data_IF_616901822843
#
_entry.id   IF_616901822843
#
_cell.length_a   1.000
_cell.length_b   1.000
_cell.length_c   1.000
_cell.angle_alpha   90.00
_cell.angle_beta   90.00
_cell.angle_gamma   90.00
#
_symmetry.space_group_name_H-M   'P 1'
#
loop_
_entity.id
_entity.type
_entity.pdbx_description
1 polymer ?
#
# COMPACT_ATOMS: atom_id res chain seq x y z
N UNK A 1 -17.71 -79.36 37.90
CA UNK A 1 -17.42 -77.96 39.08
C UNK A 1 -17.95 -76.85 38.21
N UNK A 2 -18.50 -76.10 38.96
CA UNK A 2 -19.45 -74.86 39.06
C UNK A 2 -18.68 -74.04 39.71
N UNK A 3 -18.31 -72.31 39.27
CA UNK A 3 -17.92 -71.69 40.18
C UNK A 3 -18.27 -70.16 39.80
N UNK A 4 -19.53 -69.48 40.16
CA UNK A 4 -20.19 -68.23 39.66
C UNK A 4 -18.85 -67.60 40.31
N UNK A 5 -18.64 -65.67 38.81
CA UNK A 5 -18.32 -65.11 39.57
C UNK A 5 -19.27 -63.74 39.21
N UNK A 6 -19.43 -63.27 40.19
CA UNK A 6 -20.29 -61.76 40.49
C UNK A 6 -19.54 -60.74 40.47
N UNK A 7 -20.28 -59.83 39.48
CA UNK A 7 -19.27 -58.64 39.43
C UNK A 7 -20.14 -57.19 40.59
N UNK A 8 -18.97 -56.40 40.87
CA UNK A 8 -19.54 -55.61 41.44
C UNK A 8 -18.86 -54.48 41.12
N UNK A 9 -19.38 -53.40 40.55
CA UNK A 9 -19.24 -51.79 40.39
C UNK A 9 -18.49 -50.89 41.30
N UNK A 10 -17.97 -50.03 40.82
CA UNK A 10 -16.91 -48.96 41.88
C UNK A 10 -17.08 -47.63 42.24
N UNK A 11 -16.96 -47.45 43.01
CA UNK A 11 -17.08 -46.44 43.78
C UNK A 11 -16.36 -44.88 43.28
N UNK A 12 -18.03 -43.91 43.19
CA UNK A 12 -17.32 -42.46 43.14
C UNK A 12 -17.73 -41.89 44.53
N UNK A 13 -17.12 -40.94 44.98
CA UNK A 13 -17.51 -40.04 46.07
C UNK A 13 -17.02 -38.78 45.64
N UNK A 14 -17.78 -37.77 45.57
CA UNK A 14 -17.55 -36.48 45.03
C UNK A 14 -17.16 -35.27 46.40
N UNK A 15 -15.48 -34.92 46.25
CA UNK A 15 -14.98 -34.14 47.29
C UNK A 15 -15.47 -33.14 46.89
N UNK A 16 -16.26 -31.80 48.19
CA UNK A 16 -16.40 -30.63 47.52
C UNK A 16 -15.27 -29.75 48.41
N UNK A 17 -14.72 -28.74 47.63
CA UNK A 17 -13.44 -28.03 47.60
C UNK A 17 -14.57 -26.62 47.94
N UNK A 18 -14.53 -26.03 48.82
CA UNK A 18 -15.43 -24.59 49.13
C UNK A 18 -13.84 -23.65 49.21
N UNK A 19 -13.84 -22.92 47.98
CA UNK A 19 -12.58 -21.97 47.98
C UNK A 19 -13.84 -20.73 47.90
N UNK A 20 -13.11 -19.42 49.01
CA UNK A 20 -13.78 -17.83 48.87
C UNK A 20 -13.55 -16.95 47.65
N UNK A 21 -14.20 -16.31 47.21
CA UNK A 21 -13.64 -15.38 46.57
C UNK A 21 -12.76 -13.94 47.17
N UNK A 22 -11.60 -14.46 46.95
CA UNK A 22 -10.47 -13.15 46.77
C UNK A 22 -11.15 -12.51 46.29
N UNK A 23 -11.50 -11.16 46.26
CA UNK A 23 -11.84 -9.76 45.70
C UNK A 23 -10.22 -9.23 45.23
N UNK A 24 -9.96 -9.42 44.58
CA UNK A 24 -8.28 -8.82 43.92
C UNK A 24 -8.81 -7.45 43.08
N UNK A 25 -8.73 -6.18 43.57
CA UNK A 25 -8.90 -5.08 42.75
C UNK A 25 -7.57 -4.99 41.94
N UNK A 26 -7.57 -5.78 40.81
CA UNK A 26 -6.57 -5.34 39.82
C UNK A 26 -6.94 -3.52 39.15
N UNK A 27 -5.92 -3.52 39.12
CA UNK A 27 -5.85 -1.45 38.57
C UNK A 27 -6.71 -1.85 36.88
N UNK A 28 -7.42 -0.56 36.67
CA UNK A 28 -8.07 -0.39 35.21
C UNK A 28 -6.43 -0.78 34.36
N UNK A 29 -7.01 -2.24 33.44
CA UNK A 29 -6.20 -2.70 32.47
C UNK A 29 -6.51 -1.65 30.97
N UNK A 30 -6.74 -0.46 31.26
CA UNK A 30 -6.58 0.20 29.97
C UNK A 30 -6.46 -0.74 28.54
N UNK A 31 -7.69 -1.51 28.05
CA UNK A 31 -7.49 -2.13 27.30
C UNK A 31 -6.72 -2.21 25.88
N UNK A 32 -5.58 -1.80 25.87
CA UNK A 32 -5.04 -1.54 24.57
C UNK A 32 -5.64 -2.00 23.27
N UNK A 33 -6.87 -1.58 22.35
CA UNK A 33 -7.23 -2.19 21.63
C UNK A 33 -6.43 -3.02 20.45
N UNK A 34 -5.95 -3.96 20.90
CA UNK A 34 -5.24 -4.77 19.59
C UNK A 34 -5.52 -3.79 18.06
N UNK A 35 -3.92 -3.35 17.75
CA UNK A 35 -4.12 -2.88 16.44
C UNK A 35 -4.42 -3.31 15.60
N UNK A 36 -5.31 -3.35 14.75
CA UNK A 36 -6.04 -4.26 13.53
C UNK A 36 -5.60 -3.92 12.36
N UNK A 37 -4.56 -4.62 11.89
CA UNK A 37 -4.09 -4.22 10.99
C UNK A 37 -4.73 -5.11 9.41
N UNK A 38 -4.93 -4.31 8.67
CA UNK A 38 -6.27 -4.35 7.44
C UNK A 38 -5.51 -4.49 6.17
N UNK A 39 -6.01 -5.37 5.30
CA UNK A 39 -5.39 -5.30 3.83
C UNK A 39 -6.06 -4.53 3.06
N UNK A 40 -5.61 -3.47 2.63
CA UNK A 40 -5.95 -2.83 1.16
C UNK A 40 -5.58 -2.76 -0.13
N UNK A 41 -6.25 -2.16 -0.97
CA UNK A 41 -5.54 -1.99 -2.35
C UNK A 41 -6.11 -0.54 -3.28
N UNK A 42 -4.93 0.04 -4.22
CA UNK A 42 -5.15 1.23 -4.88
C UNK A 42 -6.59 0.72 -5.96
N UNK A 43 -7.52 1.38 -5.46
CA UNK A 43 -9.03 1.75 -5.99
C UNK A 43 -8.62 1.63 -7.49
N UNK A 44 -7.76 2.70 -7.98
CA UNK A 44 -7.95 2.36 -9.38
C UNK A 44 -6.43 2.83 -9.73
N UNK A 45 -6.05 2.25 -11.17
CA UNK A 45 -4.56 2.85 -11.70
C UNK A 45 -4.52 4.11 -11.99
N UNK A 46 -3.34 5.14 -12.06
CA UNK A 46 -3.73 6.60 -12.33
C UNK A 46 -2.91 6.21 -13.95
N UNK A 47 -3.74 6.94 -14.91
CA UNK A 47 -2.89 6.71 -16.57
C UNK A 47 -2.28 8.58 -17.05
N UNK A 48 -1.28 8.30 -17.24
CA UNK A 48 -1.51 9.97 -17.79
C UNK A 48 -1.18 9.80 -19.31
N UNK A 49 -1.51 10.32 -20.09
CA UNK A 49 -1.35 10.21 -21.37
C UNK A 49 -0.43 11.20 -21.81
N UNK A 50 0.65 10.88 -22.57
CA UNK A 50 1.88 11.34 -23.10
C UNK A 50 1.74 12.25 -24.42
N UNK A 51 1.76 13.30 -24.59
CA UNK A 51 1.77 14.13 -25.87
C UNK A 51 2.78 14.42 -26.01
N UNK A 52 4.10 13.73 -26.71
CA UNK A 52 5.45 14.29 -27.19
C UNK A 52 5.19 15.73 -27.99
N UNK A 53 5.41 16.97 -27.62
CA UNK A 53 5.64 18.48 -28.08
C UNK A 53 6.46 18.52 -27.68
N UNK A 54 7.80 18.44 -29.24
CA UNK A 54 9.24 19.06 -29.55
C UNK A 54 10.44 18.59 -28.60
N UNK A 55 10.36 17.76 -27.76
CA UNK A 55 11.68 17.50 -28.04
C UNK A 55 12.50 17.77 -26.45
N UNK A 56 11.38 18.49 -25.56
CA UNK A 56 11.68 19.10 -24.65
C UNK A 56 10.15 18.52 -23.76
N UNK A 57 10.49 17.13 -22.86
CA UNK A 57 9.35 17.48 -22.32
C UNK A 57 9.12 17.96 -20.68
N UNK A 58 8.67 18.93 -20.75
CA UNK A 58 8.63 19.50 -19.70
C UNK A 58 7.02 19.29 -19.21
N UNK A 59 6.77 18.65 -17.88
CA UNK A 59 5.90 17.82 -17.26
C UNK A 59 4.48 17.92 -17.65
N UNK A 60 4.56 16.07 -17.44
CA UNK A 60 2.81 15.88 -17.87
C UNK A 60 2.47 16.08 -16.84
N UNK A 61 1.58 17.07 -16.46
CA UNK A 61 0.59 16.99 -15.09
C UNK A 61 -0.54 17.34 -15.57
N UNK A 62 -1.06 15.69 -15.34
CA UNK A 62 -2.57 16.13 -15.33
C UNK A 62 -3.41 16.33 -14.27
N UNK A 63 -3.78 17.79 -14.05
CA UNK A 63 -4.49 17.90 -13.10
C UNK A 63 -5.87 17.26 -13.01
N UNK A 64 -5.79 16.63 -11.57
CA UNK A 64 -7.03 15.75 -11.15
C UNK A 64 -7.13 13.79 -10.96
N UNK A 65 -5.94 13.52 -11.27
CA UNK A 65 -5.37 12.27 -10.98
C UNK A 65 -4.91 12.08 -9.58
N UNK A 66 -5.77 11.18 -8.78
CA UNK A 66 -5.40 10.68 -7.71
C UNK A 66 -5.04 8.98 -7.72
N UNK A 67 -4.75 8.73 -6.47
CA UNK A 67 -4.36 7.44 -5.84
C UNK A 67 -4.93 7.15 -4.98
N UNK A 68 -6.03 6.64 -4.04
CA UNK A 68 -6.54 6.09 -3.07
C UNK A 68 -6.64 4.49 -3.13
N UNK A 69 -5.99 4.31 -1.47
CA UNK A 69 -5.83 3.14 -1.08
C UNK A 69 -7.64 2.87 -0.22
N UNK A 70 -8.08 1.76 -0.82
CA UNK A 70 -9.43 1.31 0.00
C UNK A 70 -9.20 -0.14 0.64
N UNK A 71 -10.35 -0.41 1.56
CA UNK A 71 -10.37 -0.94 2.43
C UNK A 71 -11.45 -2.31 1.70
N UNK A 72 -11.85 -3.25 2.38
CA UNK A 72 -13.15 -3.69 1.26
C UNK A 72 -14.17 -3.33 0.47
N UNK A 73 -14.55 -1.80 1.10
CA UNK A 73 -15.71 -1.18 0.21
C UNK A 73 -15.27 -0.05 -1.04
N UNK A 74 -15.68 0.15 -1.73
CA UNK A 74 -14.83 1.18 -2.80
C UNK A 74 -14.67 3.01 -1.82
N UNK A 75 -15.88 3.13 -1.13
CA UNK A 75 -16.05 4.35 -0.48
C UNK A 75 -15.19 3.95 1.05
N UNK A 76 -14.35 3.22 1.18
CA UNK A 76 -13.75 2.64 2.59
C UNK A 76 -11.95 3.65 1.80
N UNK A 77 -11.99 4.65 1.85
CA UNK A 77 -10.70 5.10 1.80
C UNK A 77 -9.77 5.12 3.10
N UNK A 78 -8.82 4.57 3.59
CA UNK A 78 -7.58 4.78 3.87
C UNK A 78 -6.53 5.97 4.27
N UNK A 79 -5.96 6.02 2.92
CA UNK A 79 -5.64 6.97 2.31
C UNK A 79 -5.16 7.00 1.24
N UNK A 80 -4.35 8.43 0.38
CA UNK A 80 -4.38 9.44 -0.74
C UNK A 80 -3.39 9.60 -1.00
N UNK A 81 -2.85 9.83 -2.49
CA UNK A 81 -2.34 10.28 -3.31
C UNK A 81 -2.79 11.82 -3.99
N UNK A 82 -2.66 13.35 -3.72
CA UNK A 82 -3.24 13.77 -4.72
C UNK A 82 -2.13 14.84 -5.28
N UNK A 83 -2.64 15.59 -6.86
CA UNK A 83 -1.99 16.23 -7.45
C UNK A 83 -0.44 15.49 -8.05
N UNK A 84 -0.88 14.31 -8.41
CA UNK A 84 -0.02 13.21 -8.53
C UNK A 84 0.42 14.04 -10.08
N UNK A 85 1.93 14.02 -10.24
CA UNK A 85 2.31 14.76 -11.29
C UNK A 85 3.83 13.37 -12.15
N UNK A 86 3.90 13.35 -13.50
CA UNK A 86 4.85 12.26 -13.60
C UNK A 86 5.41 13.68 -14.57
N UNK A 87 6.98 13.53 -15.06
CA UNK A 87 7.67 14.51 -15.78
C UNK A 87 8.95 13.29 -16.66
N UNK A 88 9.37 13.85 -17.31
CA UNK A 88 11.00 13.36 -18.29
C UNK A 88 11.41 14.21 -18.43
N UNK A 89 12.56 14.23 -18.03
CA UNK A 89 13.37 15.78 -18.10
C UNK A 89 14.69 14.91 -19.13
N UNK A 90 15.14 15.18 -19.91
CA UNK A 90 16.18 15.43 -20.68
C UNK A 90 17.47 16.24 -20.30
N UNK A 91 18.47 15.16 -19.64
CA UNK A 91 19.99 16.44 -19.07
C UNK A 91 20.04 17.28 -20.66
N UNK A 92 20.82 18.21 -20.77
CA UNK A 92 21.42 19.45 -21.40
C UNK A 92 22.14 19.01 -21.77
N UNK A 93 23.22 17.92 -21.34
CA UNK A 93 24.25 17.51 -20.99
C UNK A 93 24.47 16.07 -22.62
N UNK A 94 23.48 15.67 -22.85
CA UNK A 94 23.30 14.80 -23.72
C UNK A 94 22.65 13.30 -23.37
N UNK A 95 21.94 12.85 -23.83
CA UNK A 95 21.64 11.41 -23.67
C UNK A 95 20.54 11.19 -22.37
N UNK A 96 21.11 11.92 -21.11
CA UNK A 96 20.46 11.19 -19.87
C UNK A 96 18.96 11.49 -19.63
N UNK A 97 17.86 10.65 -19.46
CA UNK A 97 16.43 11.32 -19.14
C UNK A 97 16.20 10.50 -18.03
N UNK A 98 15.30 11.75 -16.98
CA UNK A 98 15.42 11.60 -15.72
C UNK A 98 13.82 11.49 -15.73
N UNK A 99 12.79 10.22 -15.29
CA UNK A 99 11.73 10.51 -14.83
C UNK A 99 11.32 11.01 -13.43
N UNK A 100 10.64 11.85 -12.95
CA UNK A 100 10.23 12.50 -11.73
C UNK A 100 8.52 12.11 -11.29
N UNK A 101 8.07 11.73 -10.21
CA UNK A 101 6.89 11.74 -9.48
C UNK A 101 6.93 12.22 -8.51
N UNK A 102 5.91 12.91 -8.39
CA UNK A 102 5.67 14.06 -6.98
C UNK A 102 4.11 13.66 -6.97
N UNK A 103 3.42 14.15 -5.34
CA UNK A 103 2.10 14.30 -5.18
C UNK A 103 1.85 14.77 -3.66
N UNK A 104 0.68 14.74 -2.91
CA UNK A 104 0.84 15.23 -1.76
C UNK A 104 -0.18 14.07 -1.53
N UNK A 105 0.40 13.53 -0.10
CA UNK A 105 0.03 12.19 1.09
C UNK A 105 -1.17 13.37 1.42
N UNK A 106 -2.09 12.57 1.60
CA UNK A 106 -3.65 12.13 3.12
C UNK A 106 -3.40 11.19 3.75
N UNK A 107 -3.44 10.84 4.94
CA UNK A 107 -3.78 9.81 5.86
C UNK A 107 -5.52 10.06 5.84
N UNK A 108 -6.06 9.61 5.72
CA UNK A 108 -7.67 9.34 6.19
C UNK A 108 -8.03 8.49 7.58
N UNK A 109 -7.05 8.74 7.95
CA UNK A 109 -7.58 7.89 9.64
C UNK A 109 -6.37 6.79 9.41
N UNK A 110 -5.84 6.18 8.50
CA UNK A 110 -4.80 5.34 8.09
C UNK A 110 -3.79 5.58 7.77
N UNK A 111 -2.69 4.66 8.21
CA UNK A 111 -1.17 4.59 7.77
C UNK A 111 -1.25 3.57 7.10
N UNK A 112 -0.02 3.24 6.32
CA UNK A 112 0.28 1.77 5.98
C UNK A 112 1.16 1.43 7.25
N UNK A 113 1.19 0.29 7.34
CA UNK A 113 2.31 -0.55 8.58
C UNK A 113 3.79 -0.15 7.74
N UNK A 114 4.08 -1.15 7.07
CA UNK A 114 5.07 -0.21 6.25
C UNK A 114 4.86 0.63 5.05
N UNK A 115 6.40 0.54 4.29
CA UNK A 115 5.47 1.42 3.26
C UNK A 115 4.50 1.01 2.03
N UNK A 116 3.89 2.27 1.47
CA UNK A 116 3.23 1.67 0.15
C UNK A 116 3.77 1.55 -0.96
N UNK A 117 4.24 0.25 -1.39
CA UNK A 117 5.13 0.36 -2.82
C UNK A 117 3.78 0.27 -4.06
N UNK A 118 4.73 1.13 -4.88
CA UNK A 118 3.78 1.72 -6.40
C UNK A 118 5.05 1.22 -7.80
N UNK A 119 4.03 1.08 -8.29
CA UNK A 119 5.10 0.80 -9.84
C UNK A 119 4.70 1.85 -10.44
N UNK A 120 5.76 2.47 -11.29
CA UNK A 120 5.05 3.61 -12.71
C UNK A 120 5.94 2.39 -13.53
N UNK A 121 4.64 2.61 -14.74
CA UNK A 121 4.96 1.46 -15.96
C UNK A 121 4.75 2.46 -17.41
N UNK A 122 5.69 2.43 -18.00
CA UNK A 122 5.87 3.02 -19.35
C UNK A 122 5.36 2.33 -21.05
N UNK A 123 4.28 2.78 -21.25
CA UNK A 123 3.79 2.32 -22.08
C UNK A 123 4.15 3.27 -23.45
N UNK A 124 4.18 2.18 -24.62
CA UNK A 124 4.19 2.86 -25.85
C UNK A 124 2.91 3.49 -26.29
N UNK A 125 2.64 3.61 -27.48
CA UNK A 125 1.20 4.22 -28.46
C UNK A 125 0.58 3.05 -28.17
N UNK A 126 1.48 1.92 -28.97
CA UNK A 126 0.89 0.63 -29.13
C UNK A 126 -0.07 -0.06 -27.64
N UNK A 127 1.05 0.32 -26.57
CA UNK A 127 -0.09 0.17 -24.94
C UNK A 127 1.64 -1.00 -24.55
N UNK A 128 2.32 -1.08 -24.97
CA UNK A 128 3.09 -2.22 -25.03
C UNK A 128 4.01 -1.74 -23.49
N UNK A 129 4.12 -2.41 -22.60
CA UNK A 129 5.67 -1.62 -21.22
C UNK A 129 6.94 -1.76 -22.07
N UNK A 130 7.40 -0.72 -21.88
CA UNK A 130 8.52 -0.88 -22.18
C UNK A 130 9.75 -0.65 -21.41
N UNK A 131 9.03 0.04 -20.09
CA UNK A 131 9.87 0.20 -19.06
C UNK A 131 9.42 0.23 -17.44
N UNK A 132 9.51 -0.18 -16.35
CA UNK A 132 8.92 -0.19 -15.37
C UNK A 132 9.72 0.80 -14.24
N UNK A 133 9.18 1.40 -13.00
CA UNK A 133 10.08 1.26 -12.09
C UNK A 133 9.07 1.77 -10.75
N UNK A 134 9.70 0.78 -9.55
CA UNK A 134 9.05 1.01 -8.35
C UNK A 134 9.29 1.58 -7.46
N UNK A 135 8.93 1.93 -6.42
CA UNK A 135 9.15 2.80 -5.36
C UNK A 135 8.14 3.13 -4.47
N UNK A 136 8.37 3.45 -2.89
CA UNK A 136 8.01 3.23 -2.12
C UNK A 136 7.44 4.53 -1.36
N UNK A 137 6.27 4.63 -0.74
CA UNK A 137 5.55 5.80 -0.54
C UNK A 137 5.77 5.61 1.49
N UNK A 138 5.85 6.79 2.05
CA UNK A 138 5.58 7.18 3.21
C UNK A 138 4.49 7.35 3.87
N UNK A 139 3.31 7.38 4.30
CA UNK A 139 2.16 8.13 5.10
C UNK A 139 1.73 7.71 6.48
N UNK A 140 1.83 9.21 7.06
CA UNK A 140 1.78 9.20 8.56
C UNK A 140 0.44 10.01 9.06
N UNK A 141 0.57 9.47 9.94
CA UNK A 141 -1.27 10.00 10.55
C UNK A 141 -1.37 11.60 10.43
N UNK A 142 -0.31 12.15 10.06
CA UNK A 142 -0.37 13.39 10.68
C UNK A 142 0.02 14.00 9.01
N UNK A 143 -0.48 13.28 8.14
CA UNK A 143 -0.06 13.77 6.91
C UNK A 143 -1.54 14.33 6.13
N UNK A 144 -1.46 15.84 6.12
CA UNK A 144 -2.50 16.04 5.44
C UNK A 144 -2.28 17.22 4.27
N UNK A 145 -2.94 16.42 3.11
CA UNK A 145 -2.38 17.42 1.88
C UNK A 145 -0.62 17.72 1.83
N UNK A 146 0.25 16.64 2.58
CA UNK A 146 1.61 17.02 2.75
C UNK A 146 2.45 17.02 1.55
N UNK A 147 3.17 16.99 0.57
CA UNK A 147 4.02 17.15 -0.63
C UNK A 147 4.99 15.99 0.15
N UNK A 148 4.77 15.32 -1.39
CA UNK A 148 6.00 14.27 -0.95
C UNK A 148 6.95 14.81 -1.80
N UNK A 149 8.18 14.20 -1.16
CA UNK A 149 9.54 14.27 -1.85
C UNK A 149 9.80 14.05 -3.37
N UNK A 150 10.12 14.53 -4.05
CA UNK A 150 10.08 14.15 -5.56
C UNK A 150 10.86 12.93 -5.76
N UNK A 151 10.20 11.91 -6.32
CA UNK A 151 10.72 10.36 -6.31
C UNK A 151 11.86 10.54 -7.95
N UNK A 152 12.92 10.37 -8.56
CA UNK A 152 13.35 10.32 -9.45
C UNK A 152 14.00 9.35 -9.99
N UNK A 153 13.98 8.55 -11.32
CA UNK A 153 14.56 7.57 -11.64
C UNK A 153 15.47 7.62 -12.74
N UNK A 154 16.74 7.32 -13.59
CA UNK A 154 16.91 7.30 -14.32
C UNK A 154 16.93 6.29 -15.68
N UNK A 155 16.08 7.02 -16.45
CA UNK A 155 15.21 6.03 -17.72
C UNK A 155 16.53 5.35 -17.71
N UNK A 156 16.69 4.15 -18.43
CA UNK A 156 17.98 3.51 -19.57
C UNK A 156 18.43 4.15 -20.62
N UNK A 157 19.68 4.14 -21.22
CA UNK A 157 19.80 4.66 -22.03
C UNK A 157 18.93 3.91 -23.31
N UNK A 158 19.07 3.10 -23.77
CA UNK A 158 18.47 2.06 -24.88
C UNK A 158 16.79 2.64 -24.95
N UNK A 159 16.60 3.33 -23.61
CA UNK A 159 14.70 3.86 -23.67
C UNK A 159 15.14 4.91 -23.97
N UNK A 160 16.01 6.07 -23.47
CA UNK A 160 15.52 6.89 -23.47
C UNK A 160 15.75 7.80 -24.37
N UNK A 161 16.91 7.58 -25.53
CA UNK A 161 17.23 7.56 -26.87
C UNK A 161 15.73 7.87 -27.59
N UNK A 162 14.33 6.51 -27.22
CA UNK A 162 13.22 6.98 -28.21
C UNK A 162 12.11 7.51 -26.88
N UNK A 163 12.56 7.73 -25.98
CA UNK A 163 11.26 7.92 -24.61
C UNK A 163 10.23 8.76 -25.52
N UNK A 164 10.83 9.97 -25.80
CA UNK A 164 9.86 11.01 -26.60
C UNK A 164 9.31 10.84 -27.70
N UNK A 165 9.58 9.77 -28.57
CA UNK A 165 9.11 9.16 -29.62
C UNK A 165 7.97 8.17 -29.55
N UNK A 166 8.52 7.19 -28.96
CA UNK A 166 7.24 6.05 -29.01
C UNK A 166 7.02 5.53 -27.61
N UNK A 167 6.83 7.07 -26.25
CA UNK A 167 5.56 6.73 -25.41
C UNK A 167 4.34 7.49 -26.00
N UNK A 168 3.52 6.30 -25.47
CA UNK A 168 1.64 7.26 -25.22
C UNK A 168 1.53 7.34 -24.13
N UNK A 169 1.91 6.23 -23.25
CA UNK A 169 1.34 6.91 -21.93
C UNK A 169 2.01 6.51 -20.71
N UNK A 170 2.10 7.42 -19.42
CA UNK A 170 2.40 6.01 -18.01
C UNK A 170 1.21 5.84 -17.05
N UNK A 171 1.26 4.94 -16.27
CA UNK A 171 0.28 4.38 -15.55
C UNK A 171 1.13 4.50 -14.44
N UNK A 172 0.18 4.91 -13.37
CA UNK A 172 0.92 4.38 -11.67
C UNK A 172 0.22 3.20 -11.06
N UNK A 173 0.11 2.40 -10.46
CA UNK A 173 -0.51 1.40 -10.22
C UNK A 173 0.03 0.43 -8.75
N UNK A 174 -0.36 0.06 -8.04
CA UNK A 174 -0.26 -0.69 -6.94
C UNK A 174 0.93 -1.66 -7.35
N UNK A 175 1.92 -2.02 -6.66
CA UNK A 175 3.12 -2.67 -7.00
C UNK A 175 2.56 -4.29 -6.79
N UNK A 176 2.72 -5.00 -7.86
CA UNK A 176 2.04 -6.78 -7.92
C UNK A 176 3.25 -7.32 -8.44
N UNK A 177 3.92 -8.18 -7.20
CA UNK A 177 5.02 -9.24 -7.58
C UNK A 177 4.01 -10.58 -7.15
N UNK A 178 4.32 -11.66 -7.98
CA UNK A 178 3.87 -12.78 -7.09
C UNK A 178 4.30 -13.31 -6.00
N UNK A 179 2.99 -13.57 -5.19
CA UNK A 179 2.99 -13.63 -3.91
C UNK A 179 3.57 -13.34 -2.70
N UNK A 180 3.35 -11.07 -3.40
CA UNK A 180 3.39 -10.15 -2.53
C UNK A 180 2.25 -9.97 -1.45
N UNK A 181 1.81 -9.80 -0.49
CA UNK A 181 0.95 -9.16 0.22
C UNK A 181 0.48 -7.75 0.07
N UNK A 182 -0.81 -7.93 -0.12
CA UNK A 182 -1.35 -6.63 0.04
C UNK A 182 -0.89 -5.19 0.58
N UNK A 183 -0.83 -3.82 0.84
CA UNK A 183 -0.39 -2.84 1.26
C UNK A 183 -1.22 -3.41 2.48
N UNK A 184 -0.30 -3.55 4.01
CA UNK A 184 -1.39 -3.79 5.28
C UNK A 184 -1.51 -2.28 5.86
N UNK A 185 -2.31 -1.87 6.19
CA UNK A 185 -2.41 -0.78 7.19
C UNK A 185 -3.24 -0.44 8.53
N UNK A 186 -3.02 0.06 9.37
CA UNK A 186 -3.39 0.40 10.92
C UNK A 186 -3.80 1.61 10.64
N UNK A 187 -4.84 1.60 11.52
CA UNK A 187 -5.56 2.87 11.69
C UNK A 187 -4.47 3.66 12.95
N UNK A 188 -5.15 5.25 12.66
CA UNK A 188 -4.41 6.32 13.37
C UNK A 188 -4.87 6.39 14.83
N UNK A 189 -3.58 6.20 16.04
CA UNK A 189 -3.93 6.47 17.00
C UNK A 189 -5.66 7.90 16.83
N UNK A 190 -6.21 7.85 18.30
CA UNK A 190 -6.90 8.90 18.36
C UNK A 190 -6.76 10.23 19.23
#
# INVERSE_FOLDING_TARGET
MTIKVTWCATLIWLSVCVALPARAQTPAQSQSVPETTEAVSLAQRAIFDVAPITGTLKETVQKSQQLVWVGKAPNDRRFQITNVSVAFLRNEGGGDVKMTFAGEVSSLGYRPVDEAKLTVIVRTKSGASIHFWNFSISVRCADKDRPLPPLTHQVPSDIANNVFTSVGSVEIADYREPNQPRTMVRRCPS
#
